data_IF_459964465461
#
_entry.id   IF_459964465461
#
_cell.length_a   1.000
_cell.length_b   1.000
_cell.length_c   1.000
_cell.angle_alpha   90.00
_cell.angle_beta   90.00
_cell.angle_gamma   90.00
#
_symmetry.space_group_name_H-M   'P 1'
#
loop_
_entity.id
_entity.type
_entity.pdbx_description
1 polymer ?
#
# COMPACT_ATOMS: atom_id res chain seq x y z
N UNK A 1 2.67 -93.62 22.60
CA UNK A 1 1.64 -92.71 21.65
C UNK A 1 1.64 -91.30 22.22
N UNK A 2 2.05 -90.31 21.58
CA UNK A 2 2.62 -89.25 21.86
C UNK A 2 1.72 -87.89 20.81
N UNK A 3 0.62 -87.59 21.32
CA UNK A 3 0.02 -86.71 20.57
C UNK A 3 0.20 -84.84 20.88
N UNK A 4 1.01 -84.76 19.48
CA UNK A 4 1.66 -83.34 19.67
C UNK A 4 0.46 -82.37 19.02
N UNK A 5 -0.26 -81.39 19.78
CA UNK A 5 -1.21 -80.49 19.49
C UNK A 5 0.13 -78.94 18.83
N UNK A 6 -0.49 -79.26 17.57
CA UNK A 6 -0.04 -78.12 16.89
C UNK A 6 -0.65 -76.25 17.34
N UNK A 7 -0.10 -75.23 17.37
CA UNK A 7 -0.99 -74.10 17.90
C UNK A 7 -0.51 -73.13 17.01
N UNK A 8 -1.94 -72.86 16.08
CA UNK A 8 -1.39 -71.93 15.13
C UNK A 8 -2.07 -70.92 15.63
N UNK A 9 -0.69 -69.84 15.53
CA UNK A 9 -0.51 -67.95 15.70
C UNK A 9 -1.03 -67.80 14.71
N UNK A 10 -2.65 -66.86 14.88
CA UNK A 10 -2.81 -66.45 13.63
C UNK A 10 -2.25 -64.40 13.61
N UNK A 11 -1.12 -63.95 13.12
CA UNK A 11 -0.75 -62.27 12.68
C UNK A 11 -1.96 -61.44 12.13
N UNK A 12 -2.19 -60.65 12.90
CA UNK A 12 -3.43 -59.77 12.21
C UNK A 12 -2.58 -58.76 11.87
N UNK A 13 -2.59 -58.62 10.75
CA UNK A 13 -1.79 -57.70 9.90
C UNK A 13 -2.97 -56.11 9.88
N UNK A 14 -2.89 -55.63 11.01
CA UNK A 14 -3.09 -54.19 10.82
C UNK A 14 -2.56 -53.16 9.71
N UNK A 15 -3.36 -53.21 8.65
CA UNK A 15 -3.19 -52.10 7.69
C UNK A 15 -3.80 -50.56 7.91
N UNK A 16 -2.85 -49.80 8.26
CA UNK A 16 -2.48 -48.52 8.97
C UNK A 16 -2.78 -47.71 7.58
N UNK A 17 -3.96 -47.29 7.38
CA UNK A 17 -3.87 -46.09 6.39
C UNK A 17 -3.71 -45.43 7.32
N UNK A 18 -2.42 -44.86 6.24
CA UNK A 18 -1.92 -43.15 6.30
C UNK A 18 -2.17 -42.69 5.87
N UNK A 19 -3.31 -41.77 6.08
CA UNK A 19 -3.93 -40.95 5.40
C UNK A 19 -2.69 -40.09 4.90
N UNK A 20 -2.51 -39.67 3.33
CA UNK A 20 -1.95 -38.50 2.87
C UNK A 20 -2.41 -37.34 3.29
N UNK A 21 -1.55 -36.50 4.30
CA UNK A 21 -2.18 -35.31 4.30
C UNK A 21 -1.47 -34.40 2.88
N UNK A 22 -2.51 -34.44 1.95
CA UNK A 22 -2.33 -33.75 0.52
C UNK A 22 -2.32 -32.21 1.38
N UNK A 23 0.02 -32.04 0.62
CA UNK A 23 -0.20 -30.41 1.15
C UNK A 23 -0.49 -29.59 0.67
N UNK A 24 -1.44 -28.79 0.77
CA UNK A 24 -2.57 -27.75 0.41
C UNK A 24 -1.34 -26.72 -0.61
N UNK A 25 -1.90 -26.97 -2.28
CA UNK A 25 -0.92 -26.04 -2.70
C UNK A 25 -1.36 -24.89 -2.14
N UNK A 26 -0.72 -23.85 -2.38
CA UNK A 26 -0.82 -22.39 -2.39
C UNK A 26 -1.84 -21.91 -3.37
N UNK A 27 -3.60 -21.53 -2.23
CA UNK A 27 -4.52 -21.68 -3.60
C UNK A 27 -5.83 -22.51 -3.37
N UNK A 28 -5.52 -23.30 -2.69
CA UNK A 28 -7.03 -24.37 -2.75
C UNK A 28 -7.49 -24.27 -1.38
N UNK A 29 -7.51 -22.85 -0.77
CA UNK A 29 -8.67 -22.81 0.14
C UNK A 29 -9.42 -21.24 0.28
N UNK A 30 -10.27 -20.90 0.69
CA UNK A 30 -11.39 -19.84 0.55
C UNK A 30 -10.63 -18.79 1.17
N UNK A 31 -10.76 -18.21 -0.22
CA UNK A 31 -10.25 -16.50 -0.32
C UNK A 31 -11.20 -15.50 -0.51
N UNK A 32 -10.42 -14.12 -0.15
CA UNK A 32 -12.09 -13.26 -0.53
C UNK A 32 -12.00 -12.85 -2.29
N UNK A 33 -12.96 -12.82 -2.58
CA UNK A 33 -13.45 -12.52 -4.24
C UNK A 33 -13.12 -11.37 -4.35
N UNK A 34 -12.70 -10.81 -5.74
CA UNK A 34 -13.37 -9.41 -6.25
C UNK A 34 -13.84 -9.57 -7.44
N UNK A 35 -14.38 -8.53 -7.71
CA UNK A 35 -15.20 -7.93 -9.44
C UNK A 35 -14.86 -6.59 -9.34
N UNK A 36 -14.26 -6.31 -10.69
CA UNK A 36 -13.83 -4.65 -11.03
C UNK A 36 -15.34 -4.25 -11.36
N UNK A 37 -15.13 -2.87 -10.50
CA UNK A 37 -16.71 -1.92 -11.18
C UNK A 37 -15.79 -0.95 -12.18
N UNK A 38 -16.24 -1.16 -13.34
CA UNK A 38 -15.50 -0.80 -14.82
C UNK A 38 -16.35 0.67 -14.67
N UNK A 39 -16.71 1.07 -14.03
CA UNK A 39 -17.38 2.51 -14.20
C UNK A 39 -17.25 3.62 -12.86
N UNK A 40 -16.35 3.05 -11.89
CA UNK A 40 -15.68 3.77 -10.80
C UNK A 40 -14.43 4.40 -11.09
N UNK A 41 -13.73 5.35 -11.18
CA UNK A 41 -14.69 7.00 -10.45
C UNK A 41 -15.51 7.12 -12.11
N UNK A 42 -16.46 7.67 -11.58
CA UNK A 42 -17.20 8.36 -12.47
C UNK A 42 -16.49 9.50 -13.16
N UNK A 43 -16.87 9.94 -14.73
CA UNK A 43 -16.21 10.97 -15.35
C UNK A 43 -15.75 12.65 -14.53
N UNK A 44 -14.52 12.72 -14.27
CA UNK A 44 -14.38 14.07 -14.07
C UNK A 44 -14.95 15.28 -14.66
N UNK A 45 -14.96 16.40 -13.42
CA UNK A 45 -15.79 17.36 -14.10
C UNK A 45 -14.86 18.39 -15.25
N UNK A 46 -15.35 19.31 -16.20
CA UNK A 46 -14.31 20.23 -16.78
C UNK A 46 -13.75 19.83 -17.80
N UNK A 47 -14.14 18.57 -18.37
CA UNK A 47 -12.73 17.64 -19.13
C UNK A 47 -11.61 17.66 -18.19
N UNK A 48 -11.74 17.43 -17.39
CA UNK A 48 -10.46 17.10 -16.73
C UNK A 48 -9.92 15.17 -17.01
N UNK A 49 -8.51 15.23 -16.94
CA UNK A 49 -7.61 13.95 -16.78
C UNK A 49 -6.98 13.79 -15.87
N UNK A 50 -6.82 12.43 -14.84
CA UNK A 50 -6.05 12.33 -14.19
C UNK A 50 -4.80 11.47 -15.06
N UNK A 51 -3.63 12.04 -14.43
CA UNK A 51 -2.05 11.93 -14.60
C UNK A 51 -2.10 10.69 -14.06
N UNK A 52 -0.36 9.99 -13.14
CA UNK A 52 -0.63 8.97 -13.06
C UNK A 52 -0.86 9.38 -11.54
N UNK A 53 -1.56 8.24 -10.90
CA UNK A 53 -2.83 7.79 -9.51
C UNK A 53 -1.13 7.78 -8.79
N UNK A 54 -0.84 7.94 -7.62
CA UNK A 54 0.78 8.10 -7.66
C UNK A 54 0.10 7.42 -5.78
N UNK A 55 -0.95 7.96 -4.96
CA UNK A 55 -1.47 7.09 -3.63
C UNK A 55 -3.11 7.28 -4.06
N UNK A 56 -3.06 6.45 -2.90
CA UNK A 56 -5.36 6.07 -2.65
C UNK A 56 -5.04 5.94 -1.18
N UNK A 57 -6.25 6.43 -0.39
CA UNK A 57 -6.25 6.56 0.46
C UNK A 57 -7.77 6.25 0.42
N UNK A 58 -8.53 5.61 2.06
CA UNK A 58 -9.96 5.61 2.36
C UNK A 58 -10.08 6.26 3.64
N UNK A 59 -10.54 7.34 3.85
CA UNK A 59 -10.90 7.85 4.80
C UNK A 59 -12.12 7.26 5.84
N UNK A 60 -12.55 7.54 6.81
CA UNK A 60 -13.24 6.60 7.93
C UNK A 60 -14.88 7.02 7.35
N UNK A 61 -15.01 8.14 6.50
CA UNK A 61 -16.37 8.41 5.76
C UNK A 61 -16.42 7.48 4.54
N UNK A 62 -15.48 6.35 4.44
CA UNK A 62 -15.25 5.50 3.27
C UNK A 62 -15.46 6.53 2.15
N UNK A 63 -14.77 8.00 2.18
CA UNK A 63 -14.63 8.15 0.96
C UNK A 63 -13.16 8.26 0.39
N UNK A 64 -12.93 8.20 -0.88
CA UNK A 64 -11.94 7.33 -1.27
C UNK A 64 -11.16 8.59 -1.87
N UNK A 65 -9.61 9.16 -1.77
CA UNK A 65 -8.86 9.91 -1.86
C UNK A 65 -7.19 9.58 -2.55
N UNK A 66 -7.48 10.46 -3.90
CA UNK A 66 -6.41 9.90 -4.63
C UNK A 66 -5.34 11.09 -4.87
N UNK A 67 -4.21 11.12 -4.58
CA UNK A 67 -2.97 11.73 -5.06
C UNK A 67 -2.66 11.42 -6.33
N UNK A 68 -2.56 12.61 -7.09
CA UNK A 68 -2.20 11.98 -8.74
C UNK A 68 -1.39 13.20 -9.39
N UNK A 69 -0.51 13.23 -10.22
CA UNK A 69 0.33 13.75 -10.62
C UNK A 69 -0.07 15.01 -12.04
N UNK A 70 -0.54 15.59 -12.14
CA UNK A 70 -1.09 16.31 -13.38
C UNK A 70 0.18 16.91 -14.55
N UNK A 71 1.54 17.13 -13.99
CA UNK A 71 2.18 17.03 -14.74
C UNK A 71 2.83 15.92 -15.80
N UNK A 72 2.05 14.76 -15.59
CA UNK A 72 2.27 13.66 -16.02
C UNK A 72 1.82 13.22 -17.56
N UNK A 73 0.46 13.93 -17.64
CA UNK A 73 -0.13 14.40 -18.68
C UNK A 73 0.85 14.77 -20.18
N UNK A 74 0.94 13.95 -21.00
CA UNK A 74 1.52 14.61 -22.37
C UNK A 74 0.87 15.50 -23.02
N UNK A 75 1.44 16.52 -23.91
CA UNK A 75 0.78 17.49 -25.12
C UNK A 75 -0.71 16.99 -25.26
N UNK A 76 -1.13 16.03 -25.79
CA UNK A 76 -1.92 15.21 -26.52
C UNK A 76 -3.36 15.21 -25.22
N UNK A 77 -2.75 14.85 -23.78
CA UNK A 77 -3.64 14.91 -23.10
C UNK A 77 -3.93 15.94 -22.38
N UNK A 78 -3.57 17.07 -22.71
CA UNK A 78 -3.77 18.43 -22.05
C UNK A 78 -4.20 19.67 -23.23
N UNK A 79 -4.23 19.04 -24.17
CA UNK A 79 -4.04 20.07 -25.41
C UNK A 79 -5.00 21.34 -25.19
N UNK A 80 -6.38 21.49 -24.53
CA UNK A 80 -7.01 22.81 -23.99
C UNK A 80 -6.46 23.39 -23.25
N UNK A 81 -5.23 23.06 -22.35
CA UNK A 81 -4.32 24.03 -21.81
C UNK A 81 -2.99 24.69 -22.15
N UNK A 82 -2.85 24.08 -23.50
CA UNK A 82 -1.51 24.59 -24.30
C UNK A 82 -1.67 25.75 -24.73
N UNK A 83 -0.70 26.89 -24.76
CA UNK A 83 -0.98 28.08 -25.59
C UNK A 83 0.15 28.30 -26.84
N UNK A 84 -0.96 28.27 -28.30
CA UNK A 84 -2.04 28.14 -27.98
C UNK A 84 -2.75 26.70 -27.70
N UNK A 85 -3.92 26.81 -27.56
CA UNK A 85 -4.78 25.36 -27.24
C UNK A 85 -4.91 24.43 -28.73
N UNK A 86 -4.45 22.99 -28.75
CA UNK A 86 -4.67 22.14 -29.73
C UNK A 86 -5.56 21.57 -29.69
N UNK A 87 -6.35 21.80 -28.93
CA UNK A 87 -7.57 20.97 -28.92
C UNK A 87 -8.70 21.47 -27.92
N UNK A 88 -10.08 21.06 -27.66
CA UNK A 88 -10.98 21.45 -26.64
C UNK A 88 -10.88 20.91 -25.67
N UNK A 89 -10.26 19.79 -25.01
CA UNK A 89 -10.29 18.80 -24.70
C UNK A 89 -8.61 18.48 -24.09
N UNK A 90 -8.35 17.88 -23.02
CA UNK A 90 -8.47 17.85 -21.63
C UNK A 90 -7.72 19.09 -21.05
N UNK A 91 -8.37 18.96 -19.33
CA UNK A 91 -7.24 20.10 -19.07
C UNK A 91 -6.93 18.78 -17.99
N UNK A 92 -5.37 18.86 -16.95
CA UNK A 92 -4.82 17.93 -15.66
C UNK A 92 -6.30 18.77 -14.28
N UNK A 93 -6.92 17.80 -14.01
CA UNK A 93 -7.35 17.64 -12.97
C UNK A 93 -5.97 18.35 -11.27
N UNK A 94 -6.80 18.69 -11.15
CA UNK A 94 -6.14 18.81 -9.17
C UNK A 94 -5.23 17.84 -8.70
N UNK A 95 -3.95 18.13 -8.07
CA UNK A 95 -3.33 17.42 -7.50
C UNK A 95 -4.09 15.68 -6.88
N UNK A 96 -5.15 16.38 -5.86
CA UNK A 96 -5.67 15.96 -4.42
C UNK A 96 -7.06 16.17 -5.44
N UNK A 97 -7.87 14.23 -5.38
CA UNK A 97 -8.96 14.53 -5.79
C UNK A 97 -9.95 13.50 -4.49
N UNK A 98 -10.86 14.10 -3.82
CA UNK A 98 -11.94 13.05 -3.03
C UNK A 98 -13.18 12.62 -3.93
N UNK A 99 -13.12 11.23 -3.66
CA UNK A 99 -14.74 10.93 -4.02
C UNK A 99 -15.36 10.34 -3.39
N UNK A 100 -16.37 10.24 -3.22
CA UNK A 100 -17.71 9.54 -2.58
C UNK A 100 -17.68 8.02 -2.99
N UNK A 101 -18.81 7.01 -2.61
CA UNK A 101 -18.01 5.59 -2.96
C UNK A 101 -19.01 5.28 -4.03
N UNK A 102 -19.50 6.10 -4.29
CA UNK A 102 -20.14 6.19 -5.87
C UNK A 102 -19.37 6.66 -7.15
N UNK A 103 -18.42 7.38 -6.49
CA UNK A 103 -17.03 7.53 -7.53
C UNK A 103 -17.43 9.30 -7.85
N UNK A 104 -18.54 9.17 -7.19
CA UNK A 104 -18.62 11.18 -7.86
C UNK A 104 -17.32 12.23 -7.37
N UNK A 105 -16.56 12.83 -7.69
CA UNK A 105 -15.43 13.93 -7.60
C UNK A 105 -16.36 15.07 -6.31
N UNK A 106 -16.26 14.63 -5.11
CA UNK A 106 -16.44 16.00 -4.40
C UNK A 106 -15.90 16.97 -3.78
N UNK A 107 -14.33 16.75 -3.90
CA UNK A 107 -13.77 17.56 -3.67
C UNK A 107 -12.50 17.57 -4.48
N UNK A 108 -11.62 18.70 -4.63
CA UNK A 108 -10.28 18.53 -5.44
C UNK A 108 -9.52 19.78 -5.30
N UNK A 109 -8.46 19.70 -4.87
CA UNK A 109 -7.24 20.98 -4.29
C UNK A 109 -6.02 20.43 -4.80
N UNK A 110 -4.87 21.50 -4.09
CA UNK A 110 -3.38 21.15 -4.24
C UNK A 110 -2.61 21.54 -4.94
N UNK A 111 -1.45 21.79 -5.04
CA UNK A 111 -0.31 22.49 -5.61
C UNK A 111 0.40 23.42 -4.75
N UNK A 112 1.30 23.83 -5.25
CA UNK A 112 1.97 25.59 -4.77
C UNK A 112 1.04 26.00 -3.82
N UNK A 113 1.30 27.02 -2.79
CA UNK A 113 0.70 27.76 -1.99
C UNK A 113 1.59 28.56 -0.85
N UNK A 114 0.80 29.04 -0.51
CA UNK A 114 1.90 29.87 0.84
C UNK A 114 1.84 29.28 2.39
N UNK A 115 3.38 29.28 2.63
CA UNK A 115 3.74 28.48 3.85
C UNK A 115 3.99 27.55 3.87
N UNK A 116 3.83 26.31 3.08
CA UNK A 116 4.36 25.32 2.76
C UNK A 116 5.21 24.87 1.34
N UNK A 117 5.78 23.87 1.08
CA UNK A 117 6.52 23.52 0.22
C UNK A 117 6.13 22.49 -0.50
N UNK A 118 5.24 22.31 -1.51
CA UNK A 118 4.58 21.50 -2.08
C UNK A 118 5.36 19.91 -3.32
N UNK A 119 5.07 18.81 -2.85
CA UNK A 119 6.14 18.06 -3.73
C UNK A 119 5.88 18.10 -5.20
N UNK A 120 7.67 18.53 -5.56
CA UNK A 120 7.99 18.04 -6.82
C UNK A 120 7.19 16.77 -7.60
N UNK A 121 7.27 15.80 -7.08
CA UNK A 121 6.50 14.53 -7.39
C UNK A 121 6.13 13.83 -6.34
N UNK A 122 4.56 14.06 -6.63
CA UNK A 122 3.67 13.52 -5.73
C UNK A 122 3.53 12.09 -5.57
N UNK A 123 3.53 11.60 -4.20
CA UNK A 123 3.60 10.25 -3.61
C UNK A 123 2.07 9.64 -2.86
N UNK A 124 2.85 9.16 -1.79
CA UNK A 124 2.04 9.30 -0.56
C UNK A 124 0.59 10.05 -0.25
N UNK A 125 -0.24 9.53 0.06
CA UNK A 125 -1.23 10.26 0.66
C UNK A 125 -2.30 9.88 1.72
N UNK A 126 -2.48 9.90 2.87
CA UNK A 126 -3.22 9.13 4.24
C UNK A 126 -3.73 10.16 4.44
N UNK A 127 -5.33 9.75 5.17
CA UNK A 127 -6.23 10.49 5.55
C UNK A 127 -6.41 10.24 6.97
N UNK A 128 -6.66 10.75 7.97
CA UNK A 128 -5.99 10.69 9.62
C UNK A 128 -7.19 10.50 10.53
N UNK A 129 -8.02 10.11 11.28
CA UNK A 129 -9.07 10.20 12.09
C UNK A 129 -9.40 11.48 12.13
N UNK A 130 -8.94 12.65 12.55
CA UNK A 130 -8.95 13.82 11.84
C UNK A 130 -9.40 14.32 11.33
N UNK A 131 -9.75 13.68 10.42
CA UNK A 131 -9.58 13.63 8.70
C UNK A 131 -9.05 14.89 8.13
N UNK A 132 -7.74 15.04 8.71
CA UNK A 132 -6.80 15.98 8.19
C UNK A 132 -6.25 14.80 7.03
N UNK A 133 -5.41 15.48 6.09
CA UNK A 133 -4.94 15.10 4.94
C UNK A 133 -3.40 15.23 4.91
N UNK A 134 -2.51 13.97 4.84
CA UNK A 134 -1.18 14.12 4.67
C UNK A 134 -0.69 13.64 3.35
N UNK A 135 0.25 14.03 2.81
CA UNK A 135 0.62 14.09 1.25
C UNK A 135 2.67 13.92 1.84
N UNK A 136 3.02 13.06 1.07
CA UNK A 136 4.44 12.93 1.05
C UNK A 136 5.00 12.88 -1.00
N UNK A 137 6.32 13.13 -0.89
CA UNK A 137 6.94 12.86 -2.31
C UNK A 137 8.02 12.49 -2.40
N UNK A 138 8.54 12.20 -3.47
CA UNK A 138 9.59 10.89 -3.85
C UNK A 138 10.84 11.74 -5.15
N UNK A 139 10.67 13.30 -5.57
CA UNK A 139 11.42 13.60 -6.28
C UNK A 139 12.84 13.63 -5.32
N UNK A 140 13.84 13.86 -5.96
CA UNK A 140 15.57 13.81 -5.27
C UNK A 140 15.18 15.34 -4.34
N UNK A 141 14.41 16.02 -4.22
CA UNK A 141 13.89 17.29 -3.86
C UNK A 141 12.83 17.20 -2.66
N UNK A 142 12.10 15.97 -2.67
CA UNK A 142 11.09 16.06 -1.65
C UNK A 142 11.56 15.63 -0.40
N UNK A 143 11.29 15.71 0.23
CA UNK A 143 12.42 15.92 2.00
C UNK A 143 11.28 16.12 2.89
N UNK A 144 9.84 16.21 2.82
CA UNK A 144 8.85 16.77 3.39
C UNK A 144 8.01 16.33 3.33
N UNK A 145 6.79 15.68 4.49
CA UNK A 145 5.89 15.47 4.31
C UNK A 145 4.36 16.80 4.96
N UNK A 146 3.53 17.09 4.14
CA UNK A 146 2.64 17.68 4.27
C UNK A 146 1.20 17.41 5.68
N UNK A 147 0.95 17.92 6.07
CA UNK A 147 -0.56 17.85 6.84
C UNK A 147 -1.29 19.22 6.30
N UNK A 148 -2.63 18.75 5.46
CA UNK A 148 -3.95 20.04 5.40
C UNK A 148 -4.99 19.05 6.10
N UNK A 149 -5.90 20.58 6.27
CA UNK A 149 -7.37 20.05 6.22
C UNK A 149 -7.94 19.26 5.10
N UNK A 150 -9.12 18.93 5.30
CA UNK A 150 -10.12 18.02 4.40
C UNK A 150 -10.08 19.44 3.60
N UNK A 151 -10.63 20.71 3.47
CA UNK A 151 -10.60 21.19 2.54
C UNK A 151 -9.39 21.96 2.11
N UNK A 152 -8.03 21.06 2.16
CA UNK A 152 -6.78 21.80 1.32
C UNK A 152 -6.35 22.65 2.26
N UNK A 153 -6.34 23.27 3.40
CA UNK A 153 -6.11 24.55 4.24
C UNK A 153 -4.33 24.23 4.78
N UNK A 154 -3.31 24.27 4.50
CA UNK A 154 -2.08 23.68 5.22
C UNK A 154 -2.08 23.86 7.15
N UNK A 155 -1.81 23.06 7.28
CA UNK A 155 -1.78 23.03 8.85
C UNK A 155 -0.09 22.70 9.29
N UNK A 156 0.59 21.83 8.76
CA UNK A 156 2.18 21.15 9.11
C UNK A 156 2.68 20.73 8.22
N UNK A 157 4.33 21.26 8.11
CA UNK A 157 5.32 20.49 7.39
C UNK A 157 6.24 20.03 8.45
N UNK A 158 6.79 18.66 7.95
CA UNK A 158 7.74 17.79 9.10
C UNK A 158 8.81 17.71 7.53
N UNK A 159 10.22 18.17 8.06
CA UNK A 159 11.48 18.17 7.20
C UNK A 159 11.18 19.82 6.12
N UNK A 160 11.80 19.35 4.69
CA UNK A 160 12.11 20.44 4.11
C UNK A 160 12.52 20.06 2.87
N UNK A 161 12.38 20.71 1.88
CA UNK A 161 12.66 20.38 0.37
C UNK A 161 14.30 20.74 0.34
N UNK A 162 14.59 19.99 -0.45
CA UNK A 162 16.40 19.97 -0.63
C UNK A 162 17.29 19.40 0.56
N UNK A 163 16.72 19.32 1.39
CA UNK A 163 17.07 19.39 2.48
C UNK A 163 17.61 17.56 3.28
N UNK A 164 18.28 17.12 3.27
CA UNK A 164 18.56 15.14 4.08
C UNK A 164 19.66 15.65 4.39
N UNK A 165 20.19 14.41 5.48
CA UNK A 165 21.38 14.26 5.77
C UNK A 165 21.48 12.60 6.37
N UNK A 166 20.37 11.86 5.48
CA UNK A 166 20.84 10.65 6.01
C UNK A 166 19.85 9.74 7.01
N UNK A 167 19.94 8.63 7.28
CA UNK A 167 19.55 7.61 7.88
C UNK A 167 18.93 8.17 9.45
N UNK A 168 20.14 8.74 9.88
CA UNK A 168 20.46 9.03 11.71
C UNK A 168 19.42 10.49 11.69
N UNK A 169 19.36 11.55 10.86
CA UNK A 169 19.07 12.83 10.97
C UNK A 169 17.54 12.42 11.43
N UNK A 170 17.04 13.23 12.59
CA UNK A 170 15.66 13.36 13.33
C UNK A 170 15.30 14.77 13.07
N UNK A 171 15.51 15.69 11.93
CA UNK A 171 15.01 16.68 11.48
C UNK A 171 14.21 16.97 10.24
N UNK A 172 15.38 16.27 9.00
CA UNK A 172 14.88 15.74 8.07
C UNK A 172 14.74 14.33 8.05
N UNK A 173 13.43 14.20 6.56
CA UNK A 173 13.58 12.97 5.91
C UNK A 173 14.16 12.79 4.43
N UNK A 174 14.21 11.69 4.04
CA UNK A 174 15.03 11.25 2.71
C UNK A 174 14.07 10.80 1.69
N UNK A 175 12.96 11.76 1.14
CA UNK A 175 11.93 11.34 0.47
C UNK A 175 11.13 10.25 0.47
N UNK A 176 10.21 11.17 1.75
CA UNK A 176 9.46 9.41 2.24
C UNK A 176 8.28 9.19 1.19
N UNK A 177 7.99 8.10 1.62
CA UNK A 177 7.10 6.96 0.16
C UNK A 177 5.61 7.11 0.99
N UNK A 178 5.23 6.77 2.11
CA UNK A 178 3.79 6.83 2.34
C UNK A 178 4.12 6.77 4.33
N UNK A 179 2.61 7.12 4.19
CA UNK A 179 2.54 7.52 5.96
C UNK A 179 1.15 6.86 6.38
N UNK A 180 0.93 6.78 8.06
CA UNK A 180 -0.03 6.23 8.56
C UNK A 180 0.15 7.31 10.06
N UNK A 181 -1.13 7.39 10.65
CA UNK A 181 -1.40 8.03 11.80
C UNK A 181 -1.86 7.04 12.49
N UNK A 182 -1.27 6.52 14.32
CA UNK A 182 -2.17 5.58 15.04
C UNK A 182 -3.10 6.68 15.75
N UNK A 183 -4.52 6.60 15.41
CA UNK A 183 -5.58 7.19 16.23
C UNK A 183 -5.48 7.30 17.54
N UNK A 184 -4.49 6.29 18.37
CA UNK A 184 -5.15 5.85 19.85
C UNK A 184 -3.52 6.57 20.30
N UNK A 185 -2.47 6.86 19.91
CA UNK A 185 -1.65 8.14 20.18
C UNK A 185 -1.08 9.08 19.81
N UNK A 186 -1.65 8.89 18.48
CA UNK A 186 -1.46 10.25 17.48
C UNK A 186 -0.11 10.36 17.20
N UNK A 187 0.51 9.27 17.15
CA UNK A 187 1.90 9.50 16.49
C UNK A 187 1.43 8.91 14.69
N UNK A 188 2.41 9.88 13.97
CA UNK A 188 2.71 9.64 12.71
C UNK A 188 3.76 8.78 12.35
N UNK A 189 3.54 7.33 11.54
CA UNK A 189 4.57 6.28 10.78
C UNK A 189 5.03 7.05 9.54
N UNK A 190 5.97 7.38 9.39
CA UNK A 190 6.47 7.48 7.69
C UNK A 190 7.64 6.51 7.29
N UNK A 191 7.01 5.48 6.42
CA UNK A 191 8.00 5.21 5.43
C UNK A 191 9.16 6.27 4.49
N UNK A 192 9.99 6.21 5.51
CA UNK A 192 11.21 7.34 4.49
C UNK A 192 11.99 6.48 4.28
N UNK A 193 11.81 6.13 3.09
CA UNK A 193 12.64 5.31 2.18
C UNK A 193 12.95 5.05 0.49
N UNK A 194 12.88 5.91 -0.22
CA UNK A 194 13.50 6.63 -1.27
C UNK A 194 14.72 6.82 -1.41
N UNK A 195 15.24 7.24 -0.51
CA UNK A 195 16.83 7.91 -0.10
C UNK A 195 17.34 7.39 1.23
N UNK A 196 16.04 7.05 2.12
CA UNK A 196 16.97 6.57 3.56
C UNK A 196 16.29 5.29 3.82
N UNK A 197 16.29 4.79 4.46
CA UNK A 197 15.98 3.21 4.90
C UNK A 197 15.07 2.92 5.76
N UNK A 198 14.65 4.08 6.28
CA UNK A 198 13.70 3.66 7.59
C UNK A 198 12.26 3.94 8.19
N UNK A 199 11.75 3.19 9.02
CA UNK A 199 10.42 3.67 9.64
C UNK A 199 11.09 5.30 10.81
N UNK A 200 10.38 6.22 10.42
CA UNK A 200 10.41 6.95 11.26
C UNK A 200 9.30 7.45 12.03
N UNK A 201 9.04 8.29 13.09
CA UNK A 201 7.98 8.24 14.03
C UNK A 201 7.96 10.43 14.64
N UNK A 202 7.08 10.74 13.91
CA UNK A 202 6.70 11.88 14.63
C UNK A 202 5.24 12.09 15.78
N UNK A 203 5.37 13.21 16.18
CA UNK A 203 4.07 13.48 16.80
C UNK A 203 2.87 14.49 15.50
N UNK A 204 1.64 14.03 15.60
CA UNK A 204 0.67 13.96 14.64
C UNK A 204 0.52 15.30 14.88
N UNK A 205 0.38 15.64 15.53
CA UNK A 205 -0.01 17.61 16.12
C UNK A 205 0.94 18.51 16.10
N UNK A 206 2.36 18.26 16.47
CA UNK A 206 3.64 18.90 16.75
C UNK A 206 4.68 18.90 15.72
N UNK A 207 4.70 17.58 14.77
CA UNK A 207 5.83 17.49 14.51
C UNK A 207 7.11 17.19 15.04
N UNK A 208 6.64 17.24 16.32
CA UNK A 208 8.02 16.63 16.99
C UNK A 208 8.54 14.90 16.76
N UNK A 209 9.82 15.12 16.74
CA UNK A 209 10.41 13.82 16.43
C UNK A 209 10.37 12.91 18.05
N UNK A 210 9.75 11.22 17.76
CA UNK A 210 10.23 10.75 18.88
C UNK A 210 10.98 9.30 18.72
N UNK A 211 10.96 8.67 17.69
CA UNK A 211 11.85 7.41 17.31
C UNK A 211 12.41 7.27 15.81
N UNK A 212 12.93 6.08 15.72
CA UNK A 212 13.31 5.95 14.04
C UNK A 212 14.01 4.23 14.72
N UNK A 213 13.51 3.34 13.22
CA UNK A 213 14.60 2.34 13.17
C UNK A 213 14.79 1.64 11.66
N UNK A 214 15.65 0.70 11.70
CA UNK A 214 15.78 0.26 10.18
C UNK A 214 15.15 -1.08 9.99
N UNK A 215 15.46 -2.03 9.01
CA UNK A 215 15.26 -3.40 9.19
C UNK A 215 15.17 -4.41 10.56
N UNK A 216 14.51 -5.07 10.71
CA UNK A 216 14.49 -5.95 11.90
C UNK A 216 14.69 -5.19 13.11
N UNK A 217 14.26 -4.04 13.04
CA UNK A 217 14.00 -2.99 14.41
C UNK A 217 15.78 -3.00 14.69
N UNK A 218 16.31 -2.74 14.24
CA UNK A 218 17.49 -2.23 14.35
C UNK A 218 17.84 -0.98 14.03
N UNK A 219 18.93 -0.01 14.29
CA UNK A 219 19.55 1.12 13.62
C UNK A 219 19.40 0.76 12.47
N UNK A 220 19.29 2.44 11.03
CA UNK A 220 19.38 1.85 10.10
C UNK A 220 20.58 1.82 9.81
N UNK A 221 21.26 0.59 8.55
CA UNK A 221 22.98 0.61 8.45
C UNK A 221 23.49 -0.48 9.23
N UNK A 222 22.93 -1.40 10.08
CA UNK A 222 22.83 -2.25 11.63
C UNK A 222 23.86 -3.21 10.11
N UNK A 223 25.09 -3.54 10.03
CA UNK A 223 25.46 -4.79 9.21
C UNK A 223 25.32 -6.32 9.88
N UNK A 224 24.31 -6.25 10.74
CA UNK A 224 24.10 -8.04 11.30
C UNK A 224 23.07 -8.15 10.71
N UNK A 225 22.24 -7.24 9.83
CA UNK A 225 20.74 -7.95 9.25
C UNK A 225 21.04 -7.36 7.96
N UNK A 226 19.95 -7.78 6.90
CA UNK A 226 19.69 -7.07 5.86
C UNK A 226 18.95 -5.92 5.78
N UNK A 227 19.57 -5.07 5.75
CA UNK A 227 18.80 -3.53 5.58
C UNK A 227 17.65 -3.72 4.52
N UNK A 228 17.04 -2.20 5.63
CA UNK A 228 15.66 -1.93 4.18
C UNK A 228 16.49 -1.88 2.64
N UNK A 229 15.45 -2.57 1.74
CA UNK A 229 15.82 -1.88 0.30
C UNK A 229 15.78 -0.82 -0.52
N UNK A 230 15.16 -0.32 -0.94
CA UNK A 230 15.44 0.87 -1.38
C UNK A 230 14.06 1.00 -3.18
N UNK A 231 12.92 1.57 -2.09
CA UNK A 231 12.44 2.23 -0.96
C UNK A 231 11.89 1.12 0.23
N UNK A 232 11.73 1.61 1.47
CA UNK A 232 10.83 1.32 1.93
C UNK A 232 9.49 2.36 1.92
N UNK A 233 8.87 1.16 1.32
CA UNK A 233 7.81 2.02 0.32
C UNK A 233 6.33 2.80 0.99
N UNK A 234 5.59 1.52 2.10
CA UNK A 234 4.38 1.76 2.89
C UNK A 234 5.17 1.20 4.53
N UNK A 235 4.09 1.97 5.21
CA UNK A 235 3.80 1.40 6.89
C UNK A 235 2.15 1.83 6.75
N UNK A 236 1.97 0.39 6.68
CA UNK A 236 0.56 0.55 7.92
C UNK A 236 0.06 -0.18 9.14
N UNK A 237 -0.73 0.49 10.02
CA UNK A 237 -0.97 -0.05 11.11
C UNK A 237 -2.55 -0.43 10.97
N UNK A 238 -2.40 -1.86 11.50
CA UNK A 238 -3.18 -2.62 11.90
C UNK A 238 -4.03 -2.23 13.31
N UNK A 239 -5.15 -2.31 13.18
CA UNK A 239 -6.17 -2.43 14.67
C UNK A 239 -5.67 -3.09 15.81
N UNK A 240 -5.07 -3.96 15.83
CA UNK A 240 -4.06 -4.92 16.78
C UNK A 240 -2.38 -3.75 17.08
N UNK A 241 -2.44 -3.20 16.93
CA UNK A 241 -1.00 -2.29 16.87
C UNK A 241 0.48 -2.71 15.95
N UNK A 242 -0.24 -3.76 15.39
CA UNK A 242 0.88 -4.17 14.39
C UNK A 242 1.68 -3.25 12.79
N UNK A 243 2.14 -2.90 12.93
CA UNK A 243 2.94 -1.90 11.79
C UNK A 243 3.26 -2.80 10.71
N UNK A 244 2.84 -2.71 9.80
CA UNK A 244 3.17 -3.50 8.76
C UNK A 244 4.22 -2.64 7.50
N UNK A 245 5.70 -2.82 7.23
CA UNK A 245 6.10 -2.29 6.46
C UNK A 245 6.52 -2.64 5.02
N UNK A 246 6.67 -2.44 3.89
CA UNK A 246 6.78 -2.46 2.68
C UNK A 246 8.47 -2.21 2.71
N UNK A 247 8.87 -3.72 2.71
CA UNK A 247 10.40 -3.14 2.01
C UNK A 247 10.68 -3.86 0.67
N UNK A 248 10.31 -3.17 -0.22
CA UNK A 248 9.79 -3.78 -1.68
C UNK A 248 11.04 -4.21 -2.53
N UNK A 249 11.52 -3.40 -2.11
CA UNK A 249 13.03 -4.03 -3.20
C UNK A 249 13.35 -5.53 -2.49
N UNK A 250 13.54 -5.61 -1.63
CA UNK A 250 13.60 -7.04 -0.75
C UNK A 250 12.18 -8.03 -0.99
N UNK A 251 11.31 -7.63 -1.95
CA UNK A 251 10.31 -8.40 -1.58
C UNK A 251 10.05 -9.08 -0.86
N UNK A 252 10.03 -8.10 0.47
CA UNK A 252 9.02 -8.69 2.46
C UNK A 252 8.15 -7.40 2.89
N UNK A 253 7.41 -8.09 3.89
CA UNK A 253 6.41 -7.31 4.23
C UNK A 253 7.34 -7.10 5.67
N UNK A 254 8.16 -6.34 6.32
CA UNK A 254 8.44 -6.57 8.06
C UNK A 254 7.31 -5.94 9.02
N UNK A 255 7.65 -6.75 9.66
CA UNK A 255 5.97 -6.35 10.71
C UNK A 255 6.40 -6.25 12.45
N UNK A 256 6.66 -5.19 12.78
CA UNK A 256 6.91 -4.03 13.88
C UNK A 256 5.69 -3.91 15.03
N UNK A 257 6.23 -4.21 16.30
CA UNK A 257 5.40 -3.39 17.32
C UNK A 257 5.01 -1.56 17.58
N UNK A 258 4.22 -1.08 17.51
CA UNK A 258 4.30 0.47 17.83
C UNK A 258 6.04 1.13 18.02
N UNK A 259 6.49 0.54 18.92
CA UNK A 259 7.81 1.28 19.34
C UNK A 259 9.30 0.61 18.41
N UNK A 260 8.73 -0.27 17.46
CA UNK A 260 9.99 -0.50 16.38
C UNK A 260 10.57 -1.79 16.98
N UNK A 261 9.94 -2.88 17.83
CA UNK A 261 10.34 -3.76 18.00
C UNK A 261 9.82 -5.04 16.90
N UNK A 262 10.49 -5.51 16.51
CA UNK A 262 10.34 -6.48 14.90
C UNK A 262 9.68 -7.77 16.20
N UNK A 263 8.82 -8.20 14.89
CA UNK A 263 7.60 -9.15 15.08
C UNK A 263 7.90 -10.73 14.66
N UNK A 264 7.63 -10.33 13.00
CA UNK A 264 7.99 -11.19 11.70
C UNK A 264 8.09 -10.71 10.44
N UNK A 265 8.57 -11.39 9.82
CA UNK A 265 8.23 -10.94 8.21
C UNK A 265 7.67 -11.77 7.16
N UNK A 266 7.19 -11.54 6.46
CA UNK A 266 6.77 -12.30 5.15
C UNK A 266 7.34 -12.06 3.57
N UNK A 267 7.53 -12.87 2.91
CA UNK A 267 8.07 -13.07 1.61
C UNK A 267 7.64 -12.93 0.33
N UNK A 268 7.05 -11.93 -0.63
CA UNK A 268 6.19 -12.47 -1.45
C UNK A 268 6.79 -12.15 -3.35
N UNK A 269 6.29 -13.14 -3.83
CA UNK A 269 7.49 -13.94 -4.92
C UNK A 269 9.01 -12.79 -5.08
N UNK A 270 9.50 -13.83 -4.45
CA UNK A 270 10.68 -13.84 -3.82
C UNK A 270 11.55 -13.61 -5.31
N UNK A 271 11.22 -14.54 -6.25
CA UNK A 271 11.87 -14.11 -7.38
C UNK A 271 12.10 -12.82 -8.35
N UNK A 272 11.27 -12.19 -8.09
CA UNK A 272 10.92 -10.83 -8.40
C UNK A 272 11.75 -9.93 -8.29
N UNK A 273 12.34 -9.21 -9.72
CA UNK A 273 13.50 -8.48 -9.58
C UNK A 273 13.20 -6.82 -9.92
N UNK A 274 14.13 -5.77 -10.56
CA UNK A 274 13.86 -4.76 -10.82
C UNK A 274 13.07 -3.64 -9.47
N UNK A 275 12.23 -2.98 -9.46
CA UNK A 275 11.02 -2.50 -8.13
C UNK A 275 10.48 -3.73 -7.29
N UNK A 276 10.68 -4.95 -7.33
CA UNK A 276 10.36 -5.87 -6.11
C UNK A 276 9.00 -6.15 -6.17
N UNK A 277 8.33 -6.33 -5.43
CA UNK A 277 6.86 -7.21 -5.32
C UNK A 277 5.94 -6.47 -3.92
N UNK A 278 6.89 -5.92 -2.90
CA UNK A 278 5.78 -5.53 -2.06
C UNK A 278 5.84 -3.70 -2.44
N UNK A 279 4.70 -3.35 -2.87
CA UNK A 279 4.18 -1.84 -3.34
C UNK A 279 4.03 -1.35 -2.35
N UNK A 280 2.60 -1.72 -2.26
CA UNK A 280 1.87 -1.08 -0.61
C UNK A 280 1.17 -2.40 -0.19
N UNK A 281 0.58 -2.08 1.18
CA UNK A 281 0.02 -3.45 1.92
C UNK A 281 -1.44 -2.71 2.47
N UNK A 282 -2.19 -3.31 3.08
CA UNK A 282 -3.57 -3.36 3.64
C UNK A 282 -3.72 -4.38 4.02
N UNK A 283 -4.89 -3.70 4.97
CA UNK A 283 -5.33 -4.97 5.68
C UNK A 283 -7.16 -4.96 5.51
N UNK A 284 -7.81 -6.21 5.79
CA UNK A 284 -9.05 -6.00 5.56
C UNK A 284 -9.74 -5.57 6.60
N UNK A 285 -10.95 -5.23 6.51
CA UNK A 285 -11.43 -4.80 7.46
C UNK A 285 -13.23 -5.64 8.53
N UNK A 286 -12.93 -7.01 8.44
CA UNK A 286 -13.60 -8.18 9.00
C UNK A 286 -12.59 -7.80 10.51
N UNK A 287 -13.65 -8.52 11.57
CA UNK A 287 -12.90 -7.81 12.75
C UNK A 287 -11.74 -8.39 13.48
N UNK A 288 -11.16 -9.64 12.93
CA UNK A 288 -9.58 -10.10 12.83
C UNK A 288 -8.73 -9.52 12.04
N UNK A 289 -9.24 -8.67 10.91
CA UNK A 289 -8.42 -8.46 9.89
C UNK A 289 -7.40 -9.23 9.54
N UNK A 290 -8.08 -10.60 9.14
CA UNK A 290 -8.03 -11.76 8.47
C UNK A 290 -7.01 -11.77 7.32
N UNK A 291 -7.31 -10.81 6.69
CA UNK A 291 -6.38 -10.76 4.80
C UNK A 291 -5.34 -9.68 5.22
N UNK A 292 -4.23 -9.74 4.66
CA UNK A 292 -3.00 -8.99 4.10
C UNK A 292 -3.30 -8.53 2.55
N UNK A 293 -3.52 -7.74 1.94
CA UNK A 293 -3.65 -7.17 0.58
C UNK A 293 -2.56 -6.62 -0.07
N UNK A 294 -1.94 -6.86 -0.96
CA UNK A 294 -0.26 -6.70 -1.36
C UNK A 294 -0.33 -6.32 -2.91
N UNK A 295 -0.43 -4.95 -3.22
CA UNK A 295 0.01 -3.85 -4.47
C UNK A 295 1.54 -4.63 -4.72
N UNK A 296 1.67 -5.22 -6.12
CA UNK A 296 2.91 -5.92 -6.90
C UNK A 296 2.70 -4.97 -8.07
N UNK A 297 3.64 -4.09 -8.15
CA UNK A 297 3.55 -3.00 -9.07
C UNK A 297 4.53 -3.43 -10.69
N UNK A 298 5.16 -4.73 -10.21
CA UNK A 298 6.43 -5.11 -11.20
C UNK A 298 5.40 -6.34 -11.82
N UNK A 299 4.65 -7.00 -11.15
CA UNK A 299 4.49 -8.29 -11.53
C UNK A 299 2.64 -8.30 -12.04
N UNK A 300 2.04 -6.72 -11.14
CA UNK A 300 0.82 -6.33 -12.04
C UNK A 300 -0.41 -6.96 -11.20
N UNK A 301 -0.18 -7.62 -9.97
CA UNK A 301 -1.19 -8.31 -9.50
C UNK A 301 -1.45 -6.81 -8.01
N UNK A 302 -2.61 -7.89 -7.58
CA UNK A 302 -3.09 -7.66 -6.04
C UNK A 302 -2.50 -9.06 -5.22
N UNK A 303 -1.84 -9.68 -4.63
CA UNK A 303 -1.50 -10.25 -3.92
C UNK A 303 -2.46 -10.70 -2.26
N UNK A 304 -3.40 -11.29 -1.87
CA UNK A 304 -3.77 -11.82 -1.15
C UNK A 304 -3.26 -13.01 -0.34
N UNK A 305 -2.75 -12.15 1.46
CA UNK A 305 -2.38 -12.92 2.12
C UNK A 305 -3.08 -13.73 3.38
N UNK A 306 -2.58 -14.62 3.96
CA UNK A 306 -3.24 -14.79 5.40
C UNK A 306 -2.23 -13.29 6.24
N UNK A 307 -2.96 -13.02 7.20
CA UNK A 307 -2.25 -11.58 8.27
C UNK A 307 -1.30 -12.56 8.67
N UNK A 308 -2.03 -13.19 9.47
CA UNK A 308 -0.85 -14.49 10.80
C UNK A 308 0.28 -14.87 10.41
N UNK A 309 0.09 -15.61 9.14
CA UNK A 309 1.10 -16.16 8.76
C UNK A 309 2.06 -15.72 7.61
N UNK A 310 1.16 -15.13 6.66
CA UNK A 310 1.76 -14.32 5.35
C UNK A 310 1.55 -15.56 4.07
N UNK A 311 0.86 -16.83 4.43
CA UNK A 311 0.37 -17.49 3.12
C UNK A 311 -0.49 -16.92 2.56
N UNK A 312 0.42 -17.13 0.96
CA UNK A 312 -0.43 -16.31 0.28
C UNK A 312 -1.74 -17.66 -0.50
N UNK A 313 -2.87 -16.43 -0.38
CA UNK A 313 -4.20 -17.18 -0.75
C UNK A 313 -4.35 -17.11 -1.83
N UNK A 314 -4.21 -16.52 -2.87
CA UNK A 314 -5.19 -15.51 -3.84
C UNK A 314 -4.29 -14.54 -4.02
N UNK A 315 -4.35 -14.10 -5.66
CA UNK A 315 -4.01 -12.87 -6.23
C UNK A 315 -5.36 -12.38 -7.07
N UNK A 316 -5.64 -11.10 -7.59
CA UNK A 316 -5.90 -11.06 -8.51
C UNK A 316 -5.72 -9.54 -9.30
N UNK A 317 -6.33 -9.57 -10.79
CA UNK A 317 -5.75 -8.90 -11.81
C UNK A 317 -4.38 -8.97 -12.24
N UNK A 318 -4.04 -8.80 -13.72
CA UNK A 318 -3.39 -9.32 -14.43
C UNK A 318 -2.85 -7.97 -15.33
N UNK A 319 -1.60 -7.88 -16.24
CA UNK A 319 -1.02 -6.96 -16.79
C UNK A 319 -2.07 -6.80 -18.24
N UNK A 320 -2.38 -5.34 -18.16
CA UNK A 320 -3.39 -4.99 -19.22
C UNK A 320 -3.43 -3.25 -18.82
N UNK A 321 -4.22 -3.09 -19.80
CA UNK A 321 -5.31 -1.47 -19.84
C UNK A 321 -6.89 -1.50 -19.48
N UNK A 322 -7.53 -2.80 -19.49
CA UNK A 322 -8.94 -2.68 -19.15
C UNK A 322 -9.25 -2.75 -17.84
N UNK A 323 -10.28 -2.43 -17.32
CA UNK A 323 -10.82 -2.63 -16.38
C UNK A 323 -10.78 -4.28 -15.46
N UNK A 324 -10.49 -4.22 -14.32
CA UNK A 324 -9.44 -5.54 -13.72
C UNK A 324 -8.21 -5.73 -14.22
N UNK A 325 -7.72 -5.41 -15.14
CA UNK A 325 -5.84 -5.14 -15.22
C UNK A 325 -5.02 -4.36 -14.76
N UNK A 326 -3.91 -4.39 -14.80
CA UNK A 326 -3.03 -3.54 -14.28
C UNK A 326 -1.80 -2.96 -14.94
N UNK A 327 -1.81 -1.84 -14.78
CA UNK A 327 0.21 -1.18 -14.80
C UNK A 327 0.10 -0.57 -13.84
N UNK A 328 1.02 -0.89 -13.60
CA UNK A 328 2.22 -0.40 -12.58
C UNK A 328 1.14 -0.49 -11.19
N UNK A 329 0.26 -0.96 -10.90
CA UNK A 329 -0.32 -0.99 -9.67
C UNK A 329 0.47 -0.41 -8.44
N UNK A 330 0.23 0.65 -7.56
CA UNK A 330 1.34 1.67 -7.00
C UNK A 330 0.78 1.48 -5.44
N UNK A 331 -0.47 1.38 -5.01
CA UNK A 331 -1.23 1.95 -3.77
C UNK A 331 -2.55 1.31 -3.82
N UNK A 332 -2.55 0.33 -2.74
CA UNK A 332 -4.44 0.12 -2.39
C UNK A 332 -4.46 1.06 -1.07
N UNK A 333 -5.82 0.68 -1.30
CA UNK A 333 -6.76 0.95 0.37
C UNK A 333 -7.71 0.11 0.11
N UNK A 334 -8.24 -0.02 1.42
CA UNK A 334 -10.11 -1.09 1.82
C UNK A 334 -10.73 -0.24 2.23
N UNK A 335 -11.81 -0.08 2.05
CA UNK A 335 -13.05 0.76 2.73
C UNK A 335 -13.92 -0.41 3.89
N UNK A 336 -15.13 0.09 4.56
CA UNK A 336 -15.27 -0.58 5.71
C UNK A 336 -16.40 -1.56 4.93
N UNK A 337 -17.00 -1.96 3.93
CA UNK A 337 -17.30 -3.09 3.16
C UNK A 337 -16.70 -3.79 2.52
N UNK A 338 -15.67 -3.57 2.97
CA UNK A 338 -14.41 -4.71 2.21
C UNK A 338 -13.67 -4.66 0.33
N UNK A 339 -14.31 -3.46 -0.20
CA UNK A 339 -14.16 -3.25 -1.28
C UNK A 339 -12.15 -2.76 -1.02
N UNK A 340 -11.33 -3.32 -2.12
CA UNK A 340 -10.51 -2.67 -2.73
C UNK A 340 -10.41 -1.53 -3.82
N UNK A 341 -9.70 -0.23 -3.74
CA UNK A 341 -9.44 0.70 -4.68
C UNK A 341 -7.54 0.50 -4.67
N UNK A 342 -7.88 0.57 -6.03
CA UNK A 342 -6.08 0.56 -6.50
C UNK A 342 -5.63 2.16 -7.09
N UNK A 343 -4.27 2.45 -7.22
CA UNK A 343 -3.90 3.29 -7.91
C UNK A 343 -2.59 3.13 -9.08
N UNK A 344 -3.02 3.60 -10.17
CA UNK A 344 -1.86 2.91 -10.94
C UNK A 344 -0.49 4.13 -11.40
N UNK A 345 0.48 4.12 -11.21
CA UNK A 345 1.26 5.22 -12.11
C UNK A 345 1.86 5.00 -13.43
N UNK A 346 3.47 5.38 -13.72
CA UNK A 346 3.62 5.21 -15.25
C UNK A 346 2.43 5.37 -16.31
N UNK A 347 2.01 4.44 -17.37
CA UNK A 347 1.21 5.12 -18.38
C UNK A 347 -0.16 4.36 -18.17
N UNK A 348 -0.28 3.58 -16.61
CA UNK A 348 -1.53 3.21 -15.80
C UNK A 348 -2.41 4.57 -15.98
N UNK A 349 -1.92 5.23 -15.17
CA UNK A 349 -2.90 6.78 -15.08
C UNK A 349 -4.02 6.71 -14.77
N UNK A 350 -4.47 6.19 -13.75
CA UNK A 350 -6.12 5.86 -13.29
C UNK A 350 -6.01 5.38 -12.10
N UNK A 351 -7.32 5.17 -11.33
CA UNK A 351 -7.96 3.70 -10.14
C UNK A 351 -8.95 3.34 -10.27
N UNK A 352 -8.97 2.55 -9.71
CA UNK A 352 -10.05 1.33 -9.66
C UNK A 352 -10.84 0.87 -8.42
N UNK A 353 -11.77 0.29 -8.47
CA UNK A 353 -12.64 -0.45 -7.39
C UNK A 353 -12.90 -1.52 -7.55
N UNK A 354 -12.75 -2.58 -6.86
CA UNK A 354 -13.43 -3.93 -6.66
C UNK A 354 -13.86 -4.20 -5.66
N UNK A 355 -15.08 -4.81 -5.74
CA UNK A 355 -15.86 -4.96 -5.44
C UNK A 355 -15.75 -6.17 -4.27
N UNK A 356 -16.04 -6.13 -3.06
CA UNK A 356 -15.82 -7.39 -2.62
C UNK A 356 -17.20 -8.22 -2.56
N UNK A 357 -16.97 -9.81 -3.03
CA UNK A 357 -18.33 -10.44 -3.45
C UNK A 357 -17.87 -11.95 -1.90
N UNK A 358 -17.88 -11.53 -1.36
CA UNK A 358 -17.45 -12.50 0.05
C UNK A 358 -16.38 -13.15 -0.08
N UNK A 359 -16.22 -14.31 1.06
CA UNK A 359 -15.24 -15.22 0.91
C UNK A 359 -15.55 -16.72 0.41
N UNK A 360 -14.82 -17.03 -0.36
CA UNK A 360 -15.18 -18.63 -1.39
C UNK A 360 -14.37 -19.32 -2.20
N UNK A 361 -14.58 -19.98 -2.50
CA UNK A 361 -13.06 -20.73 -3.81
C UNK A 361 -12.18 -19.71 -4.71
N UNK A 362 -11.48 -19.58 -4.36
CA UNK A 362 -10.73 -18.67 -5.59
C UNK A 362 -10.07 -19.32 -6.52
N UNK A 363 -9.70 -18.57 -8.02
CA UNK A 363 -8.80 -19.30 -8.44
C UNK A 363 -7.77 -18.84 -8.68
N UNK A 364 -6.41 -19.21 -9.01
CA UNK A 364 -4.74 -18.77 -9.10
C UNK A 364 -4.68 -18.30 -10.72
#
# INVERSE_FOLDING_TARGET
MIRIFALAALVGLALGFAGSATAQRPGDGPGPRFEVDPWWPKPLPSNWLMGQAAGIAVDRHDHIWVIQRPRTLTEDERGATLNPPRSLCCAPAPPVLEFDQDGVLVRSWGGQGAGYEWPLIEHGIFVDHQDNVWIGGNDAKDHQVLKFTREGKFLLQIGKADQTRGDADTAHLGRPANMNVDPATNELFIADGYKNHRVIVFDAQTGAYKRHWGANGRPPGDPSVKSFGNPVHCARLAKDGLLYVCDRANNRIQVFKKDGTFVKEFVVAPATRGGGSVWDVDVSHDAPQTWLYNADGENNHVWTLLRDNGQVVSKFGRNGRQAGQFHWVHNLAVDSKGNVYTAEVDTGKRAQRFLFKGVGPVEN
#
